data_IF_451026879673
#
_entry.id   IF_451026879673
#
_cell.length_a   1.000
_cell.length_b   1.000
_cell.length_c   1.000
_cell.angle_alpha   90.00
_cell.angle_beta   90.00
_cell.angle_gamma   90.00
#
_symmetry.space_group_name_H-M   'P 1'
#
loop_
_entity.id
_entity.type
_entity.pdbx_description
1 polymer ?
#
# COMPACT_ATOMS: atom_id res chain seq x y z
N UNK A 1 6.62 -13.56 22.34
CA UNK A 1 6.79 -12.52 21.54
C UNK A 1 5.78 -12.73 20.48
N UNK A 2 4.38 -12.17 19.87
CA UNK A 2 4.16 -12.73 19.09
C UNK A 2 3.62 -12.55 17.39
N UNK A 3 4.53 -13.41 16.93
CA UNK A 3 5.13 -13.31 15.48
C UNK A 3 3.44 -14.35 15.00
N UNK A 4 3.25 -13.12 14.32
CA UNK A 4 1.63 -13.97 13.57
C UNK A 4 1.94 -13.59 12.24
N UNK A 5 2.24 -14.48 11.43
CA UNK A 5 2.82 -14.88 10.17
C UNK A 5 1.59 -14.70 8.91
N UNK A 6 1.20 -13.44 8.81
CA UNK A 6 0.42 -12.99 7.84
C UNK A 6 0.82 -11.39 7.52
N UNK A 7 1.03 -10.90 6.12
CA UNK A 7 1.41 -9.39 6.12
C UNK A 7 1.08 -8.63 7.57
N UNK A 8 1.93 -7.77 7.14
CA UNK A 8 2.64 -6.89 8.85
C UNK A 8 1.49 -6.08 8.30
N UNK A 9 0.86 -5.49 9.85
CA UNK A 9 -0.17 -4.44 10.20
C UNK A 9 0.41 -3.01 10.30
N UNK A 10 1.76 -2.65 9.58
CA UNK A 10 2.13 -1.75 10.01
C UNK A 10 1.19 -0.18 9.13
N UNK A 11 0.69 -0.76 8.07
CA UNK A 11 -0.08 0.43 7.34
C UNK A 11 -1.22 0.64 8.28
N UNK A 12 -1.64 0.30 9.23
CA UNK A 12 -2.99 -0.27 9.52
C UNK A 12 -2.45 0.98 11.39
N UNK A 13 -1.68 0.52 11.92
CA UNK A 13 -0.87 0.73 13.16
C UNK A 13 -0.37 2.37 12.36
N UNK A 14 -0.08 2.72 11.62
CA UNK A 14 0.51 3.73 11.46
C UNK A 14 -0.87 5.20 10.95
N UNK A 15 -1.93 4.00 10.41
CA UNK A 15 -2.81 4.85 9.97
C UNK A 15 -3.69 5.33 11.41
N UNK A 16 -3.73 4.44 12.19
CA UNK A 16 -4.19 4.96 13.74
C UNK A 16 -3.78 6.25 14.08
N UNK A 17 -2.41 6.05 14.02
CA UNK A 17 -1.70 7.23 14.85
C UNK A 17 -1.92 8.70 14.01
N UNK A 18 -2.41 8.61 12.83
CA UNK A 18 -2.31 9.73 11.73
C UNK A 18 -3.71 10.31 12.14
N UNK A 19 -4.38 9.63 12.88
CA UNK A 19 -6.02 9.44 13.03
C UNK A 19 -5.96 11.13 14.02
N UNK A 20 -5.14 10.47 15.11
CA UNK A 20 -5.08 11.25 15.93
C UNK A 20 -4.54 12.90 15.70
N UNK A 21 -4.64 12.90 14.41
CA UNK A 21 -3.62 14.38 13.69
C UNK A 21 -4.97 14.65 12.41
N UNK A 22 -5.64 14.26 12.40
CA UNK A 22 -6.75 14.44 11.23
C UNK A 22 -6.16 13.89 9.63
N UNK A 23 -5.07 13.05 9.88
CA UNK A 23 -4.03 12.77 8.86
C UNK A 23 -4.27 11.22 8.33
N UNK A 24 -4.26 10.91 6.56
CA UNK A 24 -4.22 9.35 6.60
C UNK A 24 -3.33 8.88 5.67
N UNK A 25 -2.73 7.69 5.48
CA UNK A 25 -1.93 7.71 4.66
C UNK A 25 -2.78 7.13 3.18
N UNK A 26 -2.35 7.60 1.88
CA UNK A 26 -2.70 7.28 0.81
C UNK A 26 -2.65 5.77 0.01
N UNK A 27 -3.87 5.49 -0.43
CA UNK A 27 -4.34 4.14 -0.58
C UNK A 27 -4.89 4.12 -1.96
N UNK A 28 -3.81 3.19 -2.86
CA UNK A 28 -4.50 2.92 -4.11
C UNK A 28 -5.40 1.91 -4.03
N UNK A 29 -6.25 1.87 -5.35
CA UNK A 29 -6.91 0.84 -5.94
C UNK A 29 -5.82 0.32 -6.44
N UNK A 30 -5.12 -1.03 -6.80
CA UNK A 30 -4.49 -1.88 -8.16
C UNK A 30 -5.54 -2.72 -8.24
N UNK A 31 -5.67 -3.36 -9.76
CA UNK A 31 -5.92 -4.34 -10.31
C UNK A 31 -5.75 -5.41 -10.04
N UNK A 32 -4.04 -5.07 -10.37
CA UNK A 32 -3.47 -6.64 -10.10
C UNK A 32 -1.93 -6.20 -10.17
N UNK A 33 -1.58 -6.86 -8.80
CA UNK A 33 -2.58 -7.97 -7.40
C UNK A 33 -3.80 -6.73 -7.42
N UNK A 34 -5.19 -7.50 -7.13
CA UNK A 34 -6.79 -7.16 -6.79
C UNK A 34 -6.24 -6.39 -5.32
N UNK A 35 -6.31 -5.58 -4.92
CA UNK A 35 -5.91 -5.17 -3.63
C UNK A 35 -6.08 -3.68 -3.42
N UNK A 36 -5.86 -2.68 -2.23
CA UNK A 36 -6.12 -1.95 -1.86
C UNK A 36 -4.75 -1.68 -1.26
N UNK A 37 -3.61 -0.67 -1.79
CA UNK A 37 -1.77 -0.94 -1.67
C UNK A 37 -1.38 1.11 -1.09
N UNK A 38 -0.49 0.49 -0.69
CA UNK A 38 0.14 1.97 -0.63
C UNK A 38 0.80 2.62 -1.89
N UNK A 39 0.26 3.59 -1.87
CA UNK A 39 1.34 4.37 -3.15
C UNK A 39 2.15 5.38 -2.62
N UNK A 40 3.38 5.35 -2.92
CA UNK A 40 4.70 6.37 -2.56
C UNK A 40 4.53 7.58 -3.57
N UNK A 41 3.98 8.62 -3.72
CA UNK A 41 3.48 9.22 -4.68
C UNK A 41 4.85 10.85 -4.95
N UNK A 42 5.47 11.75 -5.98
CA UNK A 42 6.00 12.54 -5.60
C UNK A 42 5.10 13.86 -6.22
N UNK A 43 5.31 14.50 -5.50
CA UNK A 43 4.84 16.39 -5.78
C UNK A 43 5.77 16.98 -6.45
N UNK A 44 4.69 17.40 -7.37
CA UNK A 44 5.96 18.75 -8.52
C UNK A 44 5.84 19.90 -8.00
N UNK A 45 6.81 20.05 -7.24
CA UNK A 45 7.29 21.25 -6.59
C UNK A 45 7.39 22.90 -7.66
N UNK A 46 7.90 22.49 -8.82
CA UNK A 46 7.66 24.11 -9.81
C UNK A 46 6.80 23.30 -11.06
N UNK A 47 6.08 23.78 -11.50
CA UNK A 47 4.86 23.80 -12.46
C UNK A 47 5.47 24.03 -13.68
N UNK A 48 5.91 22.46 -14.66
CA UNK A 48 6.44 22.89 -15.97
C UNK A 48 5.31 22.56 -17.12
N UNK A 49 5.79 22.75 -18.40
CA UNK A 49 4.91 21.93 -19.59
C UNK A 49 5.27 20.72 -19.49
N UNK A 50 4.18 19.96 -19.43
CA UNK A 50 4.25 18.50 -19.55
C UNK A 50 5.18 17.73 -17.87
N UNK A 51 4.96 18.27 -16.84
CA UNK A 51 5.67 17.80 -15.65
C UNK A 51 4.37 17.39 -15.09
N UNK A 52 4.21 15.95 -14.58
CA UNK A 52 3.77 14.87 -14.02
C UNK A 52 4.41 14.12 -12.70
N UNK A 53 3.49 14.43 -11.86
CA UNK A 53 4.05 13.56 -10.65
C UNK A 53 3.93 12.20 -10.79
N UNK A 54 4.74 11.57 -9.99
CA UNK A 54 5.19 10.00 -10.51
C UNK A 54 4.58 9.20 -9.09
N UNK A 55 4.47 8.05 -9.18
CA UNK A 55 4.13 7.15 -7.91
C UNK A 55 4.80 5.78 -8.44
N UNK A 56 4.66 5.44 -7.07
CA UNK A 56 5.26 3.78 -7.11
C UNK A 56 4.46 3.14 -6.22
N UNK A 57 4.52 1.61 -6.59
CA UNK A 57 3.82 0.30 -5.55
C UNK A 57 5.19 -0.28 -4.64
N UNK A 58 5.41 0.70 -3.49
CA UNK A 58 6.55 -0.70 -3.17
C UNK A 58 6.33 -1.79 -2.85
N UNK A 59 7.35 -2.76 -3.09
CA UNK A 59 7.17 -4.24 -3.23
C UNK A 59 7.72 -4.60 -1.66
N UNK A 60 7.75 -3.98 -0.76
CA UNK A 60 8.20 -4.25 0.67
C UNK A 60 7.41 -3.17 1.44
N UNK A 61 6.95 -3.08 2.69
CA UNK A 61 6.62 -2.43 3.53
C UNK A 61 7.31 -1.15 3.72
N UNK A 62 7.42 -0.09 4.02
CA UNK A 62 8.02 0.93 3.76
C UNK A 62 8.41 1.67 5.66
N UNK A 63 7.65 1.16 6.27
CA UNK A 63 7.39 1.19 7.84
C UNK A 63 8.70 0.01 8.42
N UNK A 64 8.44 -1.29 8.02
CA UNK A 64 9.16 -2.89 8.53
C UNK A 64 10.25 -3.17 7.88
N UNK A 65 10.01 -2.88 6.58
CA UNK A 65 10.67 -3.74 5.43
C UNK A 65 10.70 -5.11 4.93
N UNK A 66 9.23 -5.80 5.25
CA UNK A 66 8.77 -7.00 5.38
C UNK A 66 8.52 -7.13 3.72
N UNK A 67 8.33 -7.85 3.28
CA UNK A 67 7.85 -8.28 1.40
C UNK A 67 6.29 -7.94 1.89
N UNK A 68 5.92 -7.13 0.96
CA UNK A 68 4.40 -7.64 1.02
C UNK A 68 4.22 -8.89 -0.01
N UNK A 69 3.39 -10.31 1.01
CA UNK A 69 2.74 -11.22 0.01
C UNK A 69 2.50 -10.92 -1.31
N UNK A 70 1.82 -11.88 -2.08
CA UNK A 70 1.48 -11.54 -3.62
C UNK A 70 0.09 -11.74 -3.29
N UNK A 71 -1.00 -10.85 -3.46
CA UNK A 71 -2.05 -10.57 -3.15
C UNK A 71 -2.62 -12.38 -3.72
N UNK A 72 -3.07 -13.43 -2.72
CA UNK A 72 -3.36 -14.52 -2.95
C UNK A 72 -4.34 -14.57 -3.96
N UNK A 73 -4.29 -15.11 -5.20
CA UNK A 73 -5.13 -15.08 -5.91
C UNK A 73 -6.62 -16.38 -5.28
N UNK A 74 -7.43 -15.33 -5.46
CA UNK A 74 -8.61 -16.76 -5.01
C UNK A 74 -8.80 -17.66 -5.90
N UNK A 75 -8.44 -18.50 -5.24
CA UNK A 75 -8.68 -19.74 -5.81
C UNK A 75 -10.06 -20.08 -6.50
N UNK A 76 -10.08 -20.87 -7.67
CA UNK A 76 -10.91 -21.34 -8.53
C UNK A 76 -12.04 -21.90 -7.92
N UNK A 77 -12.86 -21.11 -7.59
CA UNK A 77 -14.38 -22.18 -7.32
C UNK A 77 -14.99 -22.89 -8.31
N UNK A 78 -14.38 -24.59 -8.50
CA UNK A 78 -14.69 -25.60 -9.02
C UNK A 78 -16.37 -25.19 -10.08
N UNK A 79 -16.21 -25.09 -10.98
CA UNK A 79 -17.84 -25.13 -11.50
C UNK A 79 -18.32 -27.02 -11.97
N UNK A 80 -19.15 -27.53 -11.78
CA UNK A 80 -19.63 -28.57 -11.42
C UNK A 80 -19.77 -28.81 -13.39
#
# INVERSE_FOLDING_TARGET
MSDSTSSCNCIDVVDAKLAERNTRLVRAITLRPFGTHLMIATEIIEKKRGARAVGMFPTFCPFCGVAYEPAAQPETAEAN
#
